data_IF_609914437878
#
_entry.id   IF_609914437878
#
_cell.length_a   1.000
_cell.length_b   1.000
_cell.length_c   1.000
_cell.angle_alpha   90.00
_cell.angle_beta   90.00
_cell.angle_gamma   90.00
#
_symmetry.space_group_name_H-M   'P 1'
#
loop_
_entity.id
_entity.type
_entity.pdbx_description
1 polymer ?
#
# COMPACT_ATOMS: atom_id res chain seq x y z
N UNK A 1 18.90 5.89 -8.05
CA UNK A 1 19.99 4.71 -7.58
C UNK A 1 19.80 4.76 -5.59
N UNK A 2 19.21 3.57 -5.48
CA UNK A 2 18.70 3.18 -4.04
C UNK A 2 19.96 1.94 -3.46
N UNK A 3 20.54 2.22 -2.57
CA UNK A 3 21.51 1.51 -1.81
C UNK A 3 21.51 1.11 -0.38
N UNK A 4 21.49 0.11 0.04
CA UNK A 4 20.87 -0.21 1.38
C UNK A 4 22.61 -0.68 2.03
N UNK A 5 22.77 -0.24 3.53
CA UNK A 5 24.22 -0.56 4.18
C UNK A 5 24.11 -0.97 5.82
N UNK A 6 24.83 -2.09 6.47
CA UNK A 6 25.16 -2.45 7.62
C UNK A 6 26.65 -2.49 8.22
N UNK A 7 27.03 -3.01 9.23
CA UNK A 7 28.03 -3.03 10.36
C UNK A 7 29.23 -1.69 10.79
N UNK A 8 30.28 -2.32 11.75
CA UNK A 8 30.45 -2.07 12.82
C UNK A 8 32.00 -1.85 13.62
N UNK A 9 32.29 -0.82 14.57
CA UNK A 9 33.40 -1.53 15.69
C UNK A 9 33.15 0.04 16.72
N UNK A 10 33.51 -0.79 18.21
CA UNK A 10 33.74 0.41 19.17
C UNK A 10 35.09 -0.19 19.81
N UNK A 11 35.88 0.89 20.34
CA UNK A 11 37.48 0.64 21.21
C UNK A 11 37.28 0.17 22.25
N UNK A 12 38.88 -0.76 22.34
CA UNK A 12 38.96 -1.53 23.04
C UNK A 12 39.13 -0.71 24.88
N UNK A 13 38.90 -1.57 25.88
CA UNK A 13 39.39 -1.92 26.64
C UNK A 13 39.65 -3.47 27.80
N UNK A 14 41.14 -3.01 28.41
CA UNK A 14 41.42 -4.54 28.35
C UNK A 14 41.32 -5.41 29.99
N UNK A 15 41.30 -6.64 30.02
CA UNK A 15 41.84 -7.28 31.36
C UNK A 15 40.63 -8.08 31.75
N UNK A 16 40.79 -9.25 32.50
CA UNK A 16 41.36 -10.35 32.59
C UNK A 16 40.93 -11.70 32.93
N UNK A 17 41.36 -12.68 32.74
CA UNK A 17 40.74 -13.57 31.72
C UNK A 17 40.01 -14.78 32.96
N UNK A 18 38.89 -15.57 32.43
CA UNK A 18 37.85 -16.49 32.95
C UNK A 18 38.70 -17.71 31.92
N UNK A 19 38.87 -19.10 32.52
CA UNK A 19 39.18 -19.97 31.59
C UNK A 19 37.65 -20.90 31.51
N UNK A 20 37.67 -21.87 30.82
CA UNK A 20 36.36 -22.53 30.18
C UNK A 20 36.39 -24.00 30.94
N UNK A 21 35.35 -24.16 31.58
CA UNK A 21 35.01 -25.85 31.85
C UNK A 21 33.95 -26.60 30.86
N UNK A 22 34.40 -27.50 30.29
CA UNK A 22 33.98 -28.91 29.70
C UNK A 22 32.40 -28.88 29.18
N UNK A 23 32.53 -29.47 28.16
CA UNK A 23 31.88 -30.54 27.41
C UNK A 23 30.13 -30.54 27.43
N UNK A 24 29.77 -30.65 26.68
CA UNK A 24 28.27 -31.43 26.24
C UNK A 24 28.23 -31.90 24.76
N UNK A 25 28.58 -33.02 24.94
CA UNK A 25 28.32 -33.74 23.57
C UNK A 25 26.73 -34.21 23.79
N UNK A 26 26.08 -33.85 22.60
CA UNK A 26 24.92 -34.44 22.06
C UNK A 26 24.74 -35.36 21.23
N UNK A 27 24.48 -36.43 21.37
CA UNK A 27 24.31 -37.67 20.56
C UNK A 27 22.74 -37.37 19.52
N UNK A 28 23.29 -37.62 18.15
CA UNK A 28 22.53 -37.56 17.21
C UNK A 28 21.41 -39.19 17.13
N UNK A 29 20.53 -39.36 17.22
CA UNK A 29 19.69 -40.57 16.91
C UNK A 29 19.16 -40.50 15.63
N UNK A 30 19.85 -41.62 14.84
CA UNK A 30 19.11 -41.51 13.51
C UNK A 30 17.84 -42.59 13.70
N UNK A 31 16.46 -42.09 12.80
CA UNK A 31 15.44 -42.40 12.79
C UNK A 31 15.56 -43.07 11.31
N UNK A 32 14.88 -44.47 10.95
CA UNK A 32 14.72 -45.38 10.14
C UNK A 32 13.56 -44.86 9.40
N UNK A 33 13.54 -45.20 8.58
CA UNK A 33 12.55 -44.58 7.28
C UNK A 33 11.26 -45.43 7.40
N UNK A 34 10.25 -45.44 7.76
CA UNK A 34 8.63 -46.14 7.75
C UNK A 34 8.80 -46.05 6.31
N UNK A 35 8.09 -47.12 5.24
CA UNK A 35 7.45 -47.57 4.36
C UNK A 35 5.96 -47.42 4.04
N UNK A 36 5.51 -46.28 3.98
CA UNK A 36 3.33 -46.24 3.71
C UNK A 36 3.58 -45.73 2.10
N UNK A 37 3.37 -46.57 1.69
CA UNK A 37 2.66 -46.40 -0.02
C UNK A 37 2.14 -47.44 0.12
N UNK A 38 0.30 -47.10 -0.04
CA UNK A 38 -0.18 -48.32 -1.08
C UNK A 38 -1.95 -47.72 -1.10
N UNK A 39 -1.85 -47.35 0.43
CA UNK A 39 -3.25 -47.07 0.91
C UNK A 39 -4.01 -45.54 0.79
N UNK A 40 -2.61 -44.19 0.51
CA UNK A 40 -3.57 -42.78 0.17
C UNK A 40 -3.84 -43.14 -1.37
N UNK A 41 -3.16 -43.81 -2.13
CA UNK A 41 -3.70 -43.28 -4.05
C UNK A 41 -4.51 -44.34 -4.41
N UNK A 42 -5.52 -44.35 -3.42
CA UNK A 42 -6.88 -45.13 -3.28
C UNK A 42 -7.86 -44.48 -3.13
N UNK A 43 -7.52 -43.63 -2.05
CA UNK A 43 -8.41 -42.42 -1.65
C UNK A 43 -8.68 -41.07 -2.29
N UNK A 44 -7.25 -40.89 -2.83
CA UNK A 44 -7.34 -40.26 -3.88
C UNK A 44 -8.01 -39.95 -4.97
N UNK A 45 -8.39 -41.21 -5.72
CA UNK A 45 -8.94 -41.70 -7.28
C UNK A 45 -10.49 -41.75 -6.41
N UNK A 46 -10.91 -41.46 -5.79
CA UNK A 46 -12.37 -41.82 -4.78
C UNK A 46 -12.74 -40.14 -5.25
N UNK A 47 -11.88 -39.55 -4.11
CA UNK A 47 -12.32 -38.00 -3.99
C UNK A 47 -12.44 -37.23 -5.40
N UNK A 48 -11.82 -37.40 -6.17
CA UNK A 48 -11.42 -37.16 -7.75
C UNK A 48 -12.67 -37.28 -8.55
N UNK A 49 -13.18 -38.46 -8.37
CA UNK A 49 -14.57 -38.89 -9.20
C UNK A 49 -15.66 -38.07 -8.32
N UNK A 50 -15.57 -38.22 -6.91
CA UNK A 50 -17.41 -37.25 -6.77
C UNK A 50 -16.76 -36.18 -6.81
N UNK A 51 -15.93 -35.34 -6.79
CA UNK A 51 -16.22 -33.89 -7.31
C UNK A 51 -16.21 -33.43 -9.06
N UNK A 52 -15.84 -34.61 -10.20
CA UNK A 52 -16.02 -34.32 -10.85
C UNK A 52 -17.83 -34.40 -11.46
N UNK A 53 -18.15 -35.59 -10.52
CA UNK A 53 -19.52 -35.50 -10.60
C UNK A 53 -20.83 -34.42 -10.12
N UNK A 54 -19.86 -34.00 -8.53
CA UNK A 54 -20.60 -32.49 -8.60
C UNK A 54 -20.75 -31.27 -9.87
N UNK A 55 -19.64 -31.22 -10.23
CA UNK A 55 -19.63 -30.07 -10.93
C UNK A 55 -20.38 -30.57 -12.31
N UNK A 56 -20.63 -31.59 -12.99
CA UNK A 56 -21.54 -31.86 -13.99
C UNK A 56 -22.78 -31.68 -13.68
N UNK A 57 -23.27 -31.98 -12.70
CA UNK A 57 -24.65 -31.93 -12.19
C UNK A 57 -25.24 -30.66 -11.71
N UNK A 58 -24.35 -29.31 -10.98
CA UNK A 58 -24.36 -28.41 -10.96
C UNK A 58 -24.52 -27.94 -12.19
N UNK A 59 -24.00 -27.98 -13.47
CA UNK A 59 -23.77 -27.41 -15.03
C UNK A 59 -24.92 -27.46 -15.32
N UNK A 60 -25.74 -28.50 -15.22
CA UNK A 60 -26.91 -29.01 -15.97
C UNK A 60 -27.76 -27.96 -15.42
N UNK A 61 -28.28 -27.60 -14.20
CA UNK A 61 -29.13 -26.78 -13.42
C UNK A 61 -28.70 -25.55 -13.61
N UNK A 62 -28.17 -25.03 -14.07
CA UNK A 62 -27.87 -23.53 -14.58
C UNK A 62 -28.11 -23.35 -15.58
N UNK A 63 -28.09 -24.01 -16.48
CA UNK A 63 -28.33 -23.89 -17.73
C UNK A 63 -30.00 -24.11 -18.20
N UNK A 64 -31.25 -24.48 -17.08
CA UNK A 64 -32.43 -24.09 -17.46
C UNK A 64 -32.98 -23.19 -16.83
N UNK A 65 -32.38 -22.09 -16.04
CA UNK A 65 -33.02 -21.04 -15.11
C UNK A 65 -32.67 -19.81 -16.47
N UNK A 66 -31.84 -19.51 -17.41
CA UNK A 66 -31.80 -18.67 -18.13
C UNK A 66 -32.36 -18.45 -19.34
N UNK A 67 -33.01 -19.22 -19.56
CA UNK A 67 -34.37 -18.92 -20.79
C UNK A 67 -35.03 -18.43 -20.67
N UNK A 68 -36.02 -18.61 -19.56
CA UNK A 68 -37.11 -17.46 -18.95
C UNK A 68 -36.87 -15.75 -18.36
N UNK A 69 -35.42 -15.64 -18.45
CA UNK A 69 -35.17 -14.17 -18.27
C UNK A 69 -34.91 -13.16 -19.47
N UNK A 70 -34.31 -14.10 -20.26
CA UNK A 70 -34.11 -13.67 -21.75
C UNK A 70 -35.32 -13.05 -22.48
N UNK A 71 -36.56 -13.68 -22.45
CA UNK A 71 -37.66 -13.40 -23.08
C UNK A 71 -38.29 -11.89 -21.68
N UNK A 72 -38.17 -11.78 -20.78
CA UNK A 72 -38.77 -9.96 -20.03
C UNK A 72 -37.79 -9.37 -20.80
N UNK A 73 -36.80 -9.13 -21.14
CA UNK A 73 -36.41 -8.00 -21.35
C UNK A 73 -36.62 -7.38 -22.80
N UNK A 74 -37.61 -8.45 -23.64
CA UNK A 74 -37.82 -7.87 -24.88
C UNK A 74 -38.96 -7.30 -24.74
N UNK A 75 -39.80 -7.04 -24.00
CA UNK A 75 -41.00 -6.35 -23.95
C UNK A 75 -41.33 -4.60 -23.43
N UNK A 76 -39.91 -4.29 -22.94
CA UNK A 76 -39.56 -3.21 -22.61
C UNK A 76 -39.05 -2.06 -23.40
N UNK A 77 -39.09 -2.21 -24.60
CA UNK A 77 -38.39 -1.60 -25.58
C UNK A 77 -39.00 -0.30 -26.57
N UNK A 78 -40.23 -0.83 -26.23
CA UNK A 78 -41.29 0.08 -27.29
C UNK A 78 -41.74 1.26 -26.74
N UNK A 79 -41.47 2.10 -25.63
CA UNK A 79 -42.08 3.70 -25.36
C UNK A 79 -41.61 4.50 -25.11
N UNK A 80 -39.95 4.74 -26.00
CA UNK A 80 -39.24 5.88 -25.63
C UNK A 80 -38.69 6.41 -26.41
N UNK A 81 -39.60 7.56 -27.93
CA UNK A 81 -39.31 7.63 -28.59
C UNK A 81 -39.00 9.55 -28.28
N UNK A 82 -38.48 9.67 -27.60
CA UNK A 82 -38.23 11.11 -27.37
C UNK A 82 -36.19 11.68 -26.63
N UNK A 83 -35.84 10.58 -25.96
CA UNK A 83 -34.90 10.84 -25.04
C UNK A 83 -33.53 10.16 -25.96
N UNK A 84 -33.53 10.22 -27.36
CA UNK A 84 -32.99 8.95 -28.05
C UNK A 84 -31.21 9.61 -28.24
N UNK A 85 -31.03 10.70 -28.11
CA UNK A 85 -29.59 11.70 -28.44
C UNK A 85 -28.79 11.27 -27.09
N UNK A 86 -29.67 11.36 -26.18
CA UNK A 86 -28.62 11.18 -24.58
C UNK A 86 -28.34 9.99 -24.77
N UNK A 87 -29.25 8.56 -24.95
CA UNK A 87 -28.80 7.00 -24.88
C UNK A 87 -28.30 6.51 -25.47
N UNK A 88 -27.76 7.00 -26.60
CA UNK A 88 -26.51 6.79 -27.89
C UNK A 88 -25.34 6.92 -26.95
N UNK A 89 -25.60 8.10 -26.32
CA UNK A 89 -24.00 8.69 -25.81
C UNK A 89 -23.62 7.74 -23.97
N UNK A 90 -24.57 6.85 -23.56
CA UNK A 90 -24.37 7.25 -22.69
C UNK A 90 -24.04 5.12 -22.28
N UNK A 91 -24.36 4.83 -24.11
CA UNK A 91 -23.73 3.34 -24.56
C UNK A 91 -22.26 3.43 -25.22
N UNK A 92 -21.66 4.19 -25.23
CA UNK A 92 -20.35 4.75 -25.84
C UNK A 92 -19.49 5.22 -24.69
N UNK A 93 -19.60 5.86 -23.89
CA UNK A 93 -19.09 5.98 -22.30
C UNK A 93 -19.42 4.75 -21.26
N UNK A 94 -20.26 3.76 -21.71
CA UNK A 94 -20.25 2.23 -21.57
C UNK A 94 -19.28 1.07 -22.10
N UNK A 95 -19.06 1.43 -23.21
CA UNK A 95 -17.87 0.59 -23.91
C UNK A 95 -16.81 0.77 -23.72
N UNK A 96 -16.40 1.93 -23.25
CA UNK A 96 -14.81 2.02 -22.94
C UNK A 96 -14.05 1.59 -21.91
N UNK A 97 -13.43 0.52 -22.00
CA UNK A 97 -12.78 -0.12 -20.96
C UNK A 97 -11.58 1.23 -20.63
N UNK A 98 -12.26 2.06 -19.09
CA UNK A 98 -11.33 2.51 -18.26
C UNK A 98 -10.09 1.83 -17.87
N UNK A 99 -9.13 2.38 -17.64
CA UNK A 99 -7.80 1.49 -17.26
C UNK A 99 -6.90 2.15 -16.01
N UNK A 100 -7.03 1.77 -14.71
CA UNK A 100 -7.00 2.26 -13.56
C UNK A 100 -5.44 1.94 -12.72
N UNK A 101 -4.97 3.29 -12.29
CA UNK A 101 -3.52 3.10 -11.29
C UNK A 101 -3.71 3.43 -10.05
N UNK A 102 -3.53 2.59 -9.09
CA UNK A 102 -3.63 2.46 -7.83
C UNK A 102 -2.32 2.98 -7.26
N UNK A 103 -1.96 3.35 -6.75
CA UNK A 103 -0.82 4.19 -5.67
C UNK A 103 -1.00 4.76 -4.52
N UNK A 104 -0.69 4.04 -3.18
CA UNK A 104 -1.11 4.25 -1.84
C UNK A 104 -0.75 3.28 -0.67
N UNK A 105 -1.34 3.12 0.39
CA UNK A 105 -0.78 2.94 1.17
C UNK A 105 -1.55 0.78 1.37
N UNK A 106 -1.45 0.51 3.00
CA UNK A 106 -2.17 -0.57 3.52
C UNK A 106 -3.08 -0.94 2.56
N UNK A 107 -4.25 -0.24 2.86
CA UNK A 107 -5.79 0.32 2.42
C UNK A 107 -5.78 -0.08 1.05
N UNK A 108 -5.04 0.36 -0.18
CA UNK A 108 -5.23 0.34 -1.09
C UNK A 108 -4.53 -0.96 -1.83
N UNK A 109 -3.51 -1.92 -0.87
CA UNK A 109 -3.26 -2.97 -1.43
C UNK A 109 -4.37 -4.41 -0.64
N UNK A 110 -5.37 -3.70 -0.10
CA UNK A 110 -6.26 -4.62 0.39
C UNK A 110 -6.22 -5.40 1.46
N UNK A 111 -4.66 -4.97 2.72
CA UNK A 111 -4.78 -5.61 3.95
C UNK A 111 -5.79 -5.34 4.81
N UNK A 112 -5.97 -6.59 5.43
CA UNK A 112 -6.98 -6.59 6.78
C UNK A 112 -8.31 -7.35 5.80
N UNK A 113 -8.18 -7.50 4.48
CA UNK A 113 -9.48 -8.70 3.66
C UNK A 113 -9.07 -9.62 3.83
N UNK A 114 -10.01 -10.48 3.43
CA UNK A 114 -9.97 -12.28 3.36
C UNK A 114 -9.37 -12.05 1.49
N UNK A 115 -9.62 -11.72 0.90
CA UNK A 115 -9.36 -11.16 -0.23
C UNK A 115 -8.74 -10.14 -0.58
N UNK A 116 -7.46 -9.82 -1.40
CA UNK A 116 -7.36 -8.10 -1.66
C UNK A 116 -7.97 -8.05 -3.51
N UNK A 117 -8.63 -8.68 -3.38
CA UNK A 117 -9.53 -8.08 -4.74
C UNK A 117 -11.06 -7.43 -4.61
N UNK A 118 -11.00 -7.59 -3.43
CA UNK A 118 -12.18 -6.65 -2.45
C UNK A 118 -11.82 -5.38 -1.91
N UNK A 119 -10.35 -5.26 -2.40
CA UNK A 119 -9.94 -3.44 -2.37
C UNK A 119 -10.85 -2.47 -3.24
N UNK A 120 -10.89 -1.31 -2.61
CA UNK A 120 -11.34 -0.13 -3.05
C UNK A 120 -10.70 -0.02 -5.05
N UNK A 121 -9.55 -0.33 -5.07
CA UNK A 121 -9.15 -0.02 -6.71
C UNK A 121 -9.50 -0.96 -7.19
N UNK A 122 -9.76 -2.96 -7.00
CA UNK A 122 -10.39 -3.33 -7.79
C UNK A 122 -11.76 -3.40 -7.54
N UNK A 123 -12.34 -3.35 -6.49
CA UNK A 123 -14.00 -3.03 -7.29
C UNK A 123 -14.29 -2.06 -7.97
N UNK A 124 -13.62 -0.85 -7.76
CA UNK A 124 -13.60 0.21 -9.16
C UNK A 124 -13.59 0.10 -10.53
N UNK A 125 -12.43 -1.08 -10.56
CA UNK A 125 -12.07 -1.53 -12.16
C UNK A 125 -13.66 -2.98 -12.25
N UNK A 126 -13.50 -3.80 -11.14
CA UNK A 126 -14.16 -4.96 -11.77
C UNK A 126 -15.43 -4.85 -11.68
N UNK A 127 -16.69 -3.68 -11.23
CA UNK A 127 -17.67 -3.23 -11.98
C UNK A 127 -17.85 -2.82 -13.46
N UNK A 128 -16.73 -2.72 -14.07
CA UNK A 128 -16.49 -2.64 -15.25
C UNK A 128 -16.04 -3.61 -16.32
N UNK A 129 -15.51 -4.67 -15.65
CA UNK A 129 -14.87 -5.64 -15.88
C UNK A 129 -13.38 -5.17 -16.58
N UNK A 130 -13.09 -4.76 -16.27
CA UNK A 130 -11.75 -3.39 -16.58
C UNK A 130 -10.65 -4.12 -15.47
N UNK A 131 -9.16 -3.66 -15.79
CA UNK A 131 -7.81 -3.77 -15.53
C UNK A 131 -7.64 -2.58 -14.74
N UNK A 132 -6.62 -3.04 -13.25
CA UNK A 132 -6.49 -2.23 -12.38
C UNK A 132 -4.56 -2.90 -12.30
N UNK A 133 -3.96 -1.36 -12.05
CA UNK A 133 -2.68 -1.81 -11.84
C UNK A 133 -2.42 -1.29 -10.62
N UNK A 134 -2.87 -1.96 -9.43
CA UNK A 134 -2.69 -1.68 -7.91
C UNK A 134 -0.96 -1.87 -7.35
N UNK A 135 -0.29 -0.69 -7.59
CA UNK A 135 1.32 -1.15 -7.25
C UNK A 135 1.13 -0.66 -5.61
N UNK A 136 -0.31 -0.54 -4.51
CA UNK A 136 0.04 -0.19 -2.98
C UNK A 136 1.13 -1.95 -2.33
N UNK A 137 2.06 -1.31 -1.66
CA UNK A 137 2.70 -2.52 -0.68
C UNK A 137 3.64 -3.23 -1.48
N UNK A 138 3.87 -2.99 -2.95
CA UNK A 138 5.06 -3.67 -3.87
C UNK A 138 6.36 -2.83 -3.19
N UNK A 139 6.04 -1.77 -2.32
CA UNK A 139 7.86 -1.24 -2.07
C UNK A 139 7.85 -1.23 -0.66
N UNK A 140 8.19 -2.71 0.15
CA UNK A 140 8.01 -2.98 0.97
C UNK A 140 9.54 -3.28 1.10
N UNK A 141 10.54 -1.56 2.05
CA UNK A 141 11.75 -2.08 2.75
C UNK A 141 11.30 -2.47 4.49
N UNK A 142 11.40 -3.34 4.63
CA UNK A 142 10.40 -4.44 5.89
C UNK A 142 11.50 -3.61 7.37
N UNK A 143 10.43 -2.28 7.66
CA UNK A 143 10.59 -1.61 8.55
C UNK A 143 9.08 -1.38 9.67
N UNK A 144 9.32 -2.00 10.92
CA UNK A 144 8.09 -2.17 11.76
C UNK A 144 7.20 -1.34 12.00
N UNK A 145 7.24 0.12 11.72
CA UNK A 145 6.24 1.35 11.43
C UNK A 145 5.37 1.81 10.69
N UNK A 146 4.21 1.71 10.69
CA UNK A 146 3.13 1.50 9.29
C UNK A 146 3.08 3.35 9.03
N UNK A 147 3.58 4.32 9.96
CA UNK A 147 3.09 5.85 10.01
C UNK A 147 4.75 6.23 8.75
N UNK A 148 5.68 5.32 9.29
CA UNK A 148 6.81 5.91 8.34
C UNK A 148 6.58 4.82 7.30
N UNK A 149 6.10 3.82 7.40
CA UNK A 149 6.02 3.21 5.84
C UNK A 149 5.36 4.49 4.97
N UNK A 150 4.44 4.92 5.31
CA UNK A 150 3.57 5.88 4.31
C UNK A 150 4.32 6.98 3.79
N UNK A 151 4.85 7.74 4.53
CA UNK A 151 6.05 8.14 3.84
C UNK A 151 6.99 8.21 3.29
N UNK A 152 7.67 6.71 3.43
CA UNK A 152 8.82 5.84 2.60
C UNK A 152 8.05 5.48 1.57
N UNK A 153 7.04 4.80 1.15
CA UNK A 153 6.55 4.81 0.04
C UNK A 153 6.39 5.91 -0.88
N UNK A 154 5.70 6.64 -0.50
CA UNK A 154 5.15 8.03 -1.31
C UNK A 154 6.36 8.50 -2.14
N UNK A 155 7.42 8.38 -1.19
CA UNK A 155 9.22 8.97 -1.52
C UNK A 155 9.70 8.38 -2.88
N UNK A 156 9.32 6.91 -2.58
CA UNK A 156 9.61 5.76 -3.38
C UNK A 156 9.06 6.06 -4.87
N UNK A 157 7.58 6.01 -4.57
CA UNK A 157 6.77 6.22 -6.04
C UNK A 157 7.01 7.67 -6.36
N UNK A 158 7.00 8.74 -5.90
CA UNK A 158 7.47 9.96 -6.54
C UNK A 158 9.22 10.09 -7.61
N UNK A 159 9.99 8.70 -6.80
CA UNK A 159 11.43 9.16 -7.54
C UNK A 159 11.74 8.37 -8.61
N UNK A 160 10.86 7.12 -8.17
CA UNK A 160 10.46 5.91 -9.32
C UNK A 160 9.60 5.82 -10.13
N UNK A 161 8.67 6.60 -10.50
CA UNK A 161 7.40 7.14 -11.21
C UNK A 161 7.31 5.85 -12.30
N UNK A 162 8.47 6.01 -13.52
CA UNK A 162 8.39 5.70 -14.73
C UNK A 162 8.55 4.18 -13.92
N UNK A 163 9.66 3.60 -13.43
CA UNK A 163 9.97 2.47 -13.13
C UNK A 163 8.49 1.78 -12.62
N UNK A 164 8.53 2.00 -11.68
CA UNK A 164 6.53 1.51 -11.16
C UNK A 164 5.22 1.19 -12.35
N UNK A 165 5.40 2.31 -13.58
CA UNK A 165 4.14 2.47 -14.09
C UNK A 165 4.67 2.08 -15.32
N UNK A 166 5.43 1.77 -15.11
CA UNK A 166 6.12 1.28 -16.92
C UNK A 166 6.07 2.60 -18.12
N UNK A 167 6.14 1.93 -19.44
CA UNK A 167 6.64 3.09 -20.19
C UNK A 167 6.01 2.80 -21.29
N UNK A 168 4.91 1.45 -21.20
CA UNK A 168 3.65 1.10 -22.19
C UNK A 168 2.70 1.27 -21.92
N UNK A 169 2.44 1.66 -20.48
CA UNK A 169 1.20 1.25 -19.97
C UNK A 169 0.56 2.99 -19.81
N UNK A 170 -0.74 2.58 -20.01
CA UNK A 170 -2.11 4.36 -20.15
C UNK A 170 -2.96 3.88 -19.55
N UNK A 171 -3.25 5.12 -18.30
CA UNK A 171 -4.30 5.36 -17.46
C UNK A 171 -5.49 6.45 -17.69
N UNK A 172 -6.65 6.34 -17.59
CA UNK A 172 -7.59 6.47 -17.68
C UNK A 172 -7.81 7.52 -16.27
N UNK A 173 -7.32 6.88 -15.16
CA UNK A 173 -8.27 7.25 -13.70
C UNK A 173 -6.78 6.33 -13.00
N UNK A 174 -6.16 7.45 -12.06
CA UNK A 174 -5.14 7.36 -11.10
C UNK A 174 -5.67 7.60 -9.56
N UNK A 175 -5.35 6.92 -8.62
CA UNK A 175 -5.80 7.16 -7.32
C UNK A 175 -4.06 7.26 -6.68
N UNK A 176 -4.43 7.73 -5.96
CA UNK A 176 -3.20 8.70 -4.72
C UNK A 176 -3.73 8.36 -3.52
N UNK A 177 -3.29 7.79 -2.67
CA UNK A 177 -3.86 7.15 -0.99
C UNK A 177 -2.42 7.27 -0.50
N UNK A 178 -2.20 8.24 0.23
CA UNK A 178 -1.47 8.41 1.53
C UNK A 178 -1.71 9.21 2.45
N UNK A 179 -0.93 8.39 3.95
CA UNK A 179 -1.71 8.58 5.21
C UNK A 179 -0.80 10.08 5.35
N UNK A 180 0.57 9.78 5.74
CA UNK A 180 1.53 11.27 5.87
C UNK A 180 1.80 11.18 4.58
N UNK A 181 1.67 12.79 4.54
CA UNK A 181 2.38 13.27 3.17
C UNK A 181 3.65 14.61 3.15
N UNK A 182 4.20 13.94 2.97
CA UNK A 182 4.88 14.48 2.39
C UNK A 182 4.95 15.40 1.26
N UNK A 183 5.03 16.50 1.27
CA UNK A 183 4.12 17.38 0.09
C UNK A 183 5.36 18.00 -1.07
N UNK A 184 6.56 17.79 -0.84
CA UNK A 184 7.66 17.79 -1.86
C UNK A 184 7.62 16.19 -2.50
N UNK A 185 7.45 15.37 -1.86
CA UNK A 185 7.21 13.86 -2.30
C UNK A 185 6.23 14.00 -3.40
N UNK A 186 5.33 14.22 -3.10
CA UNK A 186 3.90 14.24 -3.92
C UNK A 186 3.41 15.36 -4.60
N UNK A 187 4.01 16.57 -4.84
CA UNK A 187 3.72 17.39 -5.18
C UNK A 187 4.88 16.75 -7.03
N UNK A 188 6.22 16.61 -6.81
CA UNK A 188 6.76 15.32 -7.51
C UNK A 188 6.55 14.31 -8.27
N UNK A 189 5.50 13.62 -7.66
CA UNK A 189 4.70 12.24 -8.43
C UNK A 189 3.56 12.61 -9.00
N UNK A 190 2.68 13.63 -8.45
CA UNK A 190 2.01 14.17 -9.10
C UNK A 190 2.24 14.80 -10.08
N UNK A 191 3.29 15.53 -10.09
CA UNK A 191 3.89 16.67 -11.68
C UNK A 191 4.02 15.42 -12.77
N UNK A 192 4.91 14.65 -12.42
CA UNK A 192 5.22 13.49 -12.88
C UNK A 192 4.16 12.54 -13.75
N UNK A 193 3.17 12.44 -12.54
CA UNK A 193 1.62 11.88 -13.30
C UNK A 193 0.82 12.44 -13.97
N UNK A 194 1.08 13.51 -13.75
CA UNK A 194 0.70 14.39 -14.75
C UNK A 194 0.93 14.91 -16.43
N UNK A 195 2.38 14.66 -16.48
CA UNK A 195 3.49 14.88 -17.47
C UNK A 195 2.86 13.74 -18.49
N UNK A 196 2.71 12.82 -17.76
CA UNK A 196 2.84 11.00 -18.51
C UNK A 196 1.07 11.12 -18.81
N UNK A 197 0.34 11.50 -18.25
CA UNK A 197 -1.27 11.15 -18.33
C UNK A 197 -1.60 12.28 -17.97
N UNK A 198 -1.43 13.33 -19.22
CA UNK A 198 -2.00 14.82 -19.19
C UNK A 198 -3.60 14.84 -19.10
N UNK A 199 -4.38 13.65 -19.38
CA UNK A 199 -5.78 13.38 -19.78
C UNK A 199 -6.29 12.51 -18.73
N UNK A 200 -5.56 12.23 -17.93
CA UNK A 200 -6.13 11.36 -16.54
C UNK A 200 -7.16 11.54 -15.47
N UNK A 201 -7.95 11.19 -14.95
CA UNK A 201 -8.47 11.64 -13.66
C UNK A 201 -7.64 11.20 -12.62
N UNK A 202 -7.10 12.25 -11.89
CA UNK A 202 -6.10 11.87 -10.46
C UNK A 202 -7.03 12.17 -9.51
N UNK A 203 -6.83 11.12 -8.68
CA UNK A 203 -7.90 11.36 -7.64
C UNK A 203 -6.97 11.08 -6.21
N UNK A 204 -6.69 11.85 -5.86
CA UNK A 204 -6.24 11.88 -3.97
C UNK A 204 -7.09 11.10 -3.09
N UNK A 205 -6.68 10.51 -2.58
CA UNK A 205 -7.52 9.71 -1.57
C UNK A 205 -7.31 9.59 -0.08
N UNK A 206 -8.33 10.58 0.60
CA UNK A 206 -7.58 10.96 2.13
C UNK A 206 -8.65 9.77 2.89
N UNK A 207 -7.83 9.27 3.34
CA UNK A 207 -8.33 8.05 4.44
C UNK A 207 -8.45 8.49 5.87
N UNK A 208 -9.00 8.67 6.77
CA UNK A 208 -8.63 8.81 8.46
C UNK A 208 -8.36 7.83 8.70
N UNK A 209 -8.06 7.03 10.29
CA UNK A 209 -8.03 6.05 11.12
C UNK A 209 -8.30 6.30 12.19
N UNK A 210 -8.49 5.28 13.55
CA UNK A 210 -8.37 5.03 14.69
C UNK A 210 -6.87 5.79 15.42
N UNK A 211 -6.17 5.83 14.88
CA UNK A 211 -5.04 6.74 15.40
C UNK A 211 -5.08 8.40 15.47
N UNK A 212 -5.91 8.70 14.62
CA UNK A 212 -5.97 9.94 14.63
C UNK A 212 -6.47 10.58 15.56
N UNK A 213 -7.45 9.35 16.27
CA UNK A 213 -7.97 10.07 17.29
C UNK A 213 -7.13 10.16 18.82
N UNK A 214 -7.62 11.27 19.52
CA UNK A 214 -7.23 11.92 21.39
C UNK A 214 -8.56 12.31 21.64
N UNK A 215 -7.94 12.23 23.24
CA UNK A 215 -9.30 13.02 23.65
C UNK A 215 -8.11 13.81 24.80
N UNK A 216 -8.79 14.89 25.86
CA UNK A 216 -7.60 15.54 26.37
C UNK A 216 -8.13 14.72 28.44
N UNK A 217 -7.32 14.12 28.62
CA UNK A 217 -7.82 13.58 29.51
C UNK A 217 -7.90 14.54 31.26
N UNK A 218 -8.30 14.01 32.54
CA UNK A 218 -8.80 14.95 33.79
C UNK A 218 -7.59 16.25 34.14
N UNK A 219 -6.14 15.80 33.21
CA UNK A 219 -5.30 17.26 33.57
C UNK A 219 -4.93 17.90 32.60
N UNK A 220 -5.50 17.74 32.09
CA UNK A 220 -5.71 18.88 30.01
C UNK A 220 -4.81 18.11 29.56
N UNK A 221 -4.64 17.00 29.40
CA UNK A 221 -3.31 16.32 28.64
C UNK A 221 -3.81 15.35 27.34
N UNK A 222 -3.31 15.62 26.12
CA UNK A 222 -3.73 15.06 25.19
C UNK A 222 -3.30 13.36 24.98
N UNK A 223 -4.42 12.52 25.50
CA UNK A 223 -4.03 11.19 25.04
C UNK A 223 -4.16 10.76 23.61
N UNK A 224 -3.88 10.23 22.92
CA UNK A 224 -3.50 9.37 21.80
C UNK A 224 -4.32 8.07 21.80
N UNK A 225 -5.33 8.06 21.06
CA UNK A 225 -5.85 6.40 20.60
C UNK A 225 -4.86 5.09 20.98
N UNK A 226 -3.82 5.26 20.20
CA UNK A 226 -2.92 4.61 20.49
C UNK A 226 -2.18 4.20 21.63
N UNK A 227 -2.00 5.25 22.56
CA UNK A 227 -1.76 5.07 24.39
C UNK A 227 -2.63 5.13 24.76
N UNK A 228 -3.88 5.37 24.61
CA UNK A 228 -5.21 5.41 25.26
C UNK A 228 -5.54 3.19 25.34
N UNK A 229 -4.90 2.60 24.07
CA UNK A 229 -5.33 1.38 23.98
C UNK A 229 -3.83 0.73 24.38
N UNK A 230 -2.59 1.43 24.61
CA UNK A 230 -1.64 0.75 25.67
C UNK A 230 -2.08 0.59 27.38
N UNK A 231 -2.91 1.36 27.58
CA UNK A 231 -3.16 1.70 28.89
C UNK A 231 -4.64 0.34 29.34
N UNK A 232 -5.33 0.27 28.18
CA UNK A 232 -6.27 -0.90 28.21
C UNK A 232 -5.79 -2.31 28.96
N UNK A 233 -6.67 -2.85 29.77
CA UNK A 233 -6.00 -4.44 30.06
C UNK A 233 -6.15 -5.09 29.17
N UNK A 234 -5.01 -6.15 29.15
CA UNK A 234 -4.72 -6.73 28.21
C UNK A 234 -6.08 -8.19 27.35
N UNK A 235 -7.02 -8.14 28.71
CA UNK A 235 -8.46 -8.68 28.85
C UNK A 235 -9.44 -8.19 27.60
N UNK A 236 -9.06 -7.06 26.93
CA UNK A 236 -9.90 -5.96 26.27
C UNK A 236 -9.26 -6.37 25.04
N UNK A 237 -9.08 -7.89 24.69
CA UNK A 237 -9.34 -8.53 23.37
C UNK A 237 -9.72 -7.57 22.36
N UNK A 238 -9.36 -7.21 20.74
CA UNK A 238 -9.88 -6.44 19.83
C UNK A 238 -11.04 -7.18 19.55
N UNK A 239 -11.38 -8.84 19.35
CA UNK A 239 -12.24 -9.57 19.13
C UNK A 239 -13.68 -9.26 20.17
N UNK A 240 -13.38 -8.14 21.36
CA UNK A 240 -14.37 -7.88 22.05
C UNK A 240 -14.66 -6.64 21.38
N UNK A 241 -15.21 -6.05 19.78
CA UNK A 241 -15.58 -4.57 19.40
C UNK A 241 -16.35 -4.42 20.54
N UNK A 242 -17.16 -4.85 21.48
CA UNK A 242 -18.25 -3.89 21.87
C UNK A 242 -17.65 -3.58 22.97
N UNK A 243 -17.05 -4.35 23.80
CA UNK A 243 -16.30 -3.65 25.36
C UNK A 243 -15.47 -2.43 24.93
N UNK A 244 -14.74 -2.49 23.52
CA UNK A 244 -13.91 -1.31 23.49
C UNK A 244 -14.70 -0.56 23.22
N UNK A 245 -15.76 -0.01 22.35
CA UNK A 245 -16.74 1.06 22.07
C UNK A 245 -17.42 1.81 23.72
N UNK A 246 -17.93 0.32 24.79
CA UNK A 246 -18.33 0.62 25.45
C UNK A 246 -16.92 2.02 26.41
N UNK A 247 -16.16 1.12 26.38
CA UNK A 247 -14.45 1.90 27.02
C UNK A 247 -13.98 3.13 26.60
N UNK A 248 -14.46 3.42 25.33
CA UNK A 248 -14.58 4.75 24.62
C UNK A 248 -15.07 5.69 24.94
N UNK A 249 -16.76 5.55 25.30
CA UNK A 249 -17.71 6.54 25.46
C UNK A 249 -17.36 6.88 26.93
N UNK A 250 -16.64 6.78 27.75
CA UNK A 250 -16.19 6.86 28.50
C UNK A 250 -15.33 8.22 28.84
N UNK A 251 -15.11 8.54 27.61
CA UNK A 251 -13.75 9.83 26.88
C UNK A 251 -14.63 10.61 25.87
N UNK A 252 -14.15 11.54 25.85
CA UNK A 252 -14.95 12.88 24.62
C UNK A 252 -13.57 12.68 23.62
N UNK A 253 -13.81 12.38 22.75
CA UNK A 253 -12.86 11.92 21.31
C UNK A 253 -12.82 13.11 20.40
N UNK A 254 -11.70 13.53 19.68
CA UNK A 254 -11.62 14.45 18.86
C UNK A 254 -10.69 13.48 17.69
N UNK A 255 -10.88 13.90 16.46
CA UNK A 255 -10.09 14.06 15.62
C UNK A 255 -8.94 14.98 15.07
N UNK A 256 -7.91 14.58 15.14
CA UNK A 256 -6.80 15.39 14.78
C UNK A 256 -7.01 16.16 13.71
N UNK A 257 -7.35 17.47 13.36
CA UNK A 257 -7.19 18.16 12.18
C UNK A 257 -5.83 18.40 11.84
N UNK A 258 -5.86 17.72 9.95
CA UNK A 258 -4.06 17.93 9.95
C UNK A 258 -4.17 19.08 8.98
N UNK A 259 -4.86 20.47 9.78
CA UNK A 259 -4.91 21.99 9.45
C UNK A 259 -3.97 22.52 8.52
N UNK A 260 -2.38 21.85 8.77
CA UNK A 260 -1.49 22.78 7.52
C UNK A 260 -1.14 21.74 6.69
N UNK A 261 -1.47 20.64 6.81
CA UNK A 261 -0.97 19.74 5.28
C UNK A 261 -2.00 20.19 4.08
N UNK A 262 -3.53 20.96 4.67
CA UNK A 262 -4.59 21.51 3.56
C UNK A 262 -3.40 22.36 2.72
N UNK A 263 -3.64 23.18 3.08
CA UNK A 263 -2.81 24.55 2.10
C UNK A 263 -1.85 24.00 0.72
N UNK A 264 -0.83 23.63 1.40
CA UNK A 264 0.37 22.67 0.88
C UNK A 264 -0.28 21.73 -0.74
N UNK A 265 -1.08 20.59 -0.02
CA UNK A 265 -2.23 20.07 -0.31
C UNK A 265 -2.86 20.59 -1.62
N UNK A 266 -3.76 21.85 -1.41
CA UNK A 266 -4.43 22.46 -2.05
C UNK A 266 -3.84 22.90 -3.51
N UNK A 267 -2.49 23.38 -3.17
CA UNK A 267 -1.72 24.13 -4.67
C UNK A 267 -1.16 23.02 -5.41
N UNK A 268 -0.81 22.12 -4.16
CA UNK A 268 -0.61 20.44 -6.01
C UNK A 268 -1.79 19.75 -6.62
N UNK A 269 -3.52 19.92 -5.96
CA UNK A 269 -3.97 19.36 -6.17
C UNK A 269 -4.61 20.84 -7.44
N UNK A 270 -4.58 21.96 -6.96
CA UNK A 270 -4.88 23.10 -8.35
C UNK A 270 -3.58 23.12 -9.58
N UNK A 271 -2.26 22.69 -9.22
CA UNK A 271 -1.36 22.43 -10.32
C UNK A 271 -1.70 21.37 -10.96
N UNK A 272 -2.19 20.14 -10.91
CA UNK A 272 -2.63 19.01 -11.46
C UNK A 272 -3.74 18.76 -11.97
N UNK A 273 -5.23 19.52 -11.81
CA UNK A 273 -6.11 19.52 -11.95
C UNK A 273 -7.15 18.55 -11.27
N UNK A 274 -6.42 17.87 -10.30
CA UNK A 274 -6.79 16.85 -9.57
C UNK A 274 -7.70 17.00 -8.30
N UNK A 275 -8.40 15.72 -8.21
CA UNK A 275 -9.90 16.30 -7.40
C UNK A 275 -9.37 15.29 -5.59
N UNK A 276 -10.13 15.60 -4.73
CA UNK A 276 -10.14 14.84 -3.40
C UNK A 276 -11.35 13.89 -3.17
N UNK A 277 -11.32 12.89 -2.90
CA UNK A 277 -11.83 12.15 -2.14
C UNK A 277 -11.13 12.08 -0.50
N UNK A 278 -12.67 12.29 0.37
CA UNK A 278 -11.88 12.19 2.10
C UNK A 278 -13.02 11.41 2.22
N UNK A 279 -12.15 10.22 3.29
CA UNK A 279 -13.18 9.43 3.84
C UNK A 279 -13.95 10.19 4.64
N UNK A 280 -15.52 10.07 4.65
CA UNK A 280 -16.82 10.98 5.71
C UNK A 280 -16.68 10.67 7.20
N UNK A 281 -16.04 11.85 7.88
CA UNK A 281 -16.03 11.79 9.40
C UNK A 281 -17.21 11.90 10.24
N UNK A 282 -17.42 11.18 10.76
CA UNK A 282 -18.60 11.48 11.49
C UNK A 282 -18.73 12.74 12.43
N UNK A 283 -19.83 13.47 12.20
CA UNK A 283 -20.21 14.94 12.91
C UNK A 283 -19.76 15.11 14.60
N UNK A 284 -20.02 14.20 15.09
CA UNK A 284 -19.72 13.71 16.57
C UNK A 284 -19.20 12.19 16.65
N UNK A 285 -18.12 12.23 16.48
CA UNK A 285 -17.51 10.96 16.76
C UNK A 285 -18.18 9.96 17.98
N UNK A 286 -18.52 10.42 19.48
CA UNK A 286 -18.94 9.61 20.59
C UNK A 286 -20.04 9.07 20.56
N UNK A 287 -21.11 10.10 19.20
CA UNK A 287 -22.60 9.37 18.65
C UNK A 287 -22.24 8.37 17.95
N UNK A 288 -21.02 8.17 17.34
CA UNK A 288 -20.92 7.52 16.10
C UNK A 288 -19.51 6.30 16.03
N UNK A 289 -19.25 5.98 17.60
CA UNK A 289 -18.08 5.10 17.30
C UNK A 289 -18.20 3.50 17.26
N UNK A 290 -19.47 3.18 16.60
CA UNK A 290 -19.66 2.16 16.28
C UNK A 290 -18.95 1.95 14.69
N UNK A 291 -18.86 3.59 14.09
CA UNK A 291 -17.56 3.32 12.48
C UNK A 291 -16.89 3.11 12.98
N UNK A 292 -15.73 3.02 13.97
CA UNK A 292 -14.52 2.47 14.53
C UNK A 292 -14.45 1.52 13.69
N UNK A 293 -15.03 0.38 14.67
CA UNK A 293 -15.12 -1.02 14.16
C UNK A 293 -15.87 -1.92 12.73
N UNK A 294 -16.82 -0.77 12.80
CA UNK A 294 -17.46 -0.89 11.04
C UNK A 294 -16.41 -1.10 10.47
N UNK A 295 -15.98 -0.03 10.04
CA UNK A 295 -14.85 1.08 8.79
C UNK A 295 -13.35 0.39 9.20
N UNK A 296 -13.08 0.08 10.44
CA UNK A 296 -11.50 -0.22 10.01
C UNK A 296 -11.13 -1.79 10.98
N UNK A 297 -10.58 -2.38 10.41
CA UNK A 297 -9.35 -3.67 10.78
C UNK A 297 -8.11 -3.34 11.28
N UNK A 298 -8.01 -3.88 12.62
CA UNK A 298 -6.91 -4.31 13.86
C UNK A 298 -6.26 -5.22 12.77
N UNK A 299 -4.66 -4.86 11.90
CA UNK A 299 -4.00 -5.27 11.33
C UNK A 299 -2.58 -6.02 11.92
N UNK A 300 -3.26 -7.15 12.63
CA UNK A 300 -2.41 -7.84 13.37
C UNK A 300 -1.18 -8.39 12.78
N UNK A 301 0.11 -7.81 12.83
CA UNK A 301 0.91 -8.59 12.84
C UNK A 301 1.56 -8.94 13.48
N UNK A 302 0.95 -10.50 13.16
CA UNK A 302 1.63 -11.64 14.21
C UNK A 302 3.41 -12.00 13.94
N UNK A 303 4.51 -10.94 13.93
CA UNK A 303 5.44 -11.17 14.06
C UNK A 303 6.04 -12.68 15.33
N UNK A 304 6.20 -13.40 15.08
CA UNK A 304 5.64 -14.73 15.34
C UNK A 304 7.20 -14.42 16.55
N UNK A 305 8.53 -13.34 16.70
CA UNK A 305 9.28 -13.27 17.30
C UNK A 305 10.20 -12.53 18.14
N UNK A 306 9.08 -11.49 18.33
CA UNK A 306 9.47 -10.03 19.29
C UNK A 306 9.03 -10.10 20.86
N UNK A 307 9.61 -10.46 21.81
CA UNK A 307 9.71 -10.60 22.96
C UNK A 307 9.61 -9.03 23.50
N UNK A 308 9.44 -7.90 22.48
CA UNK A 308 9.54 -6.47 22.74
C UNK A 308 8.10 -6.04 22.83
N UNK A 309 7.63 -5.34 24.08
CA UNK A 309 6.17 -5.09 24.89
C UNK A 309 5.50 -4.10 24.42
N UNK A 310 5.68 -3.47 23.21
CA UNK A 310 4.64 -2.76 22.14
C UNK A 310 4.81 -2.76 20.75
N UNK A 311 4.45 -4.13 20.34
CA UNK A 311 3.81 -3.40 18.64
C UNK A 311 2.96 -2.36 18.41
N UNK A 312 3.40 -1.81 17.42
CA UNK A 312 2.47 -0.16 16.68
C UNK A 312 1.43 -1.25 16.48
N UNK A 313 0.51 -0.89 16.16
CA UNK A 313 -1.31 -1.05 16.51
C UNK A 313 -1.13 -0.28 14.77
N UNK A 314 -1.71 -0.97 14.10
CA UNK A 314 -1.60 -0.65 12.62
C UNK A 314 -3.58 -0.79 12.10
N UNK A 315 -4.02 0.10 11.36
CA UNK A 315 -5.26 0.17 10.85
C UNK A 315 -5.70 -0.10 9.78
N UNK A 316 -6.40 -0.73 8.86
CA UNK A 316 -6.92 -0.75 7.73
C UNK A 316 -8.35 -0.67 7.49
N UNK A 317 -8.83 -0.64 6.28
CA UNK A 317 -10.02 -0.08 5.94
C UNK A 317 -10.65 -1.62 6.06
N UNK A 318 -11.70 -1.83 6.66
CA UNK A 318 -12.72 -3.05 6.44
C UNK A 318 -13.24 -3.21 5.53
N UNK A 319 -14.10 -4.20 5.15
CA UNK A 319 -14.30 -4.81 3.66
C UNK A 319 -15.76 -3.60 3.64
N UNK A 320 -16.57 -3.62 4.39
CA UNK A 320 -17.88 -2.10 4.10
C UNK A 320 -17.02 -0.73 3.88
N UNK A 321 -15.81 -0.32 4.51
CA UNK A 321 -15.09 1.02 4.46
C UNK A 321 -14.34 0.52 2.68
N UNK A 322 -14.17 -0.57 2.45
CA UNK A 322 -13.63 -0.63 1.23
C UNK A 322 -14.77 -0.47 0.29
N UNK A 323 -15.90 -0.63 0.60
CA UNK A 323 -17.11 -0.81 -0.78
C UNK A 323 -17.84 1.17 -0.48
N UNK A 324 -17.66 1.49 0.93
CA UNK A 324 -17.76 2.84 1.04
C UNK A 324 -17.17 3.97 0.32
N UNK A 325 -15.73 3.38 0.08
CA UNK A 325 -14.74 4.29 -0.75
C UNK A 325 -15.17 4.10 -2.08
N UNK A 326 -15.14 2.99 -2.04
CA UNK A 326 -15.51 2.73 -3.99
C UNK A 326 -16.83 3.30 -4.56
N UNK A 327 -17.46 3.24 -3.73
CA UNK A 327 -18.98 3.38 -4.16
C UNK A 327 -18.88 5.43 -4.28
N UNK A 328 -18.18 5.76 -3.49
CA UNK A 328 -17.93 7.77 -3.46
C UNK A 328 -16.80 7.63 -4.64
N UNK A 329 -15.92 7.14 -4.60
CA UNK A 329 -15.04 7.24 -5.94
C UNK A 329 -15.66 6.97 -7.48
N UNK A 330 -16.77 6.04 -7.34
CA UNK A 330 -17.36 6.01 -8.39
C UNK A 330 -18.00 6.89 -8.93
N UNK A 331 -18.73 7.48 -7.86
CA UNK A 331 -19.49 8.74 -8.12
C UNK A 331 -18.70 10.34 -8.93
N UNK A 332 -18.32 10.12 -8.06
CA UNK A 332 -16.91 11.20 -8.47
C UNK A 332 -16.07 11.04 -10.23
N UNK A 333 -15.69 9.40 -10.32
CA UNK A 333 -15.33 9.14 -11.70
C UNK A 333 -16.27 9.49 -12.46
N UNK A 334 -18.00 9.13 -12.21
CA UNK A 334 -18.89 8.98 -13.64
C UNK A 334 -19.24 10.12 -13.71
N UNK A 335 -19.10 11.40 -12.52
CA UNK A 335 -19.58 12.69 -12.65
C UNK A 335 -18.15 13.84 -13.48
N UNK A 336 -16.84 13.36 -13.37
CA UNK A 336 -16.18 13.68 -14.45
C UNK A 336 -15.63 13.19 -15.79
N UNK A 337 -16.67 12.37 -15.33
CA UNK A 337 -16.54 11.32 -17.62
C UNK A 337 -17.84 12.18 -18.17
N UNK A 338 -18.97 12.38 -17.56
CA UNK A 338 -19.79 13.22 -17.69
C UNK A 338 -19.46 14.39 -18.50
N UNK A 339 -18.91 14.91 -17.72
CA UNK A 339 -18.16 16.65 -17.43
C UNK A 339 -17.09 16.62 -19.21
N UNK A 340 -16.19 15.70 -18.97
CA UNK A 340 -15.67 15.50 -20.14
C UNK A 340 -16.07 15.09 -21.65
N UNK A 341 -17.20 14.38 -21.18
CA UNK A 341 -18.13 14.15 -22.45
C UNK A 341 -18.73 15.82 -23.12
N UNK A 342 -19.82 16.21 -22.26
CA UNK A 342 -20.09 17.22 -22.32
C UNK A 342 -19.25 18.38 -22.67
N UNK A 343 -18.02 18.58 -22.50
CA UNK A 343 -16.87 19.90 -23.21
C UNK A 343 -16.56 19.30 -24.22
N UNK A 344 -16.23 17.99 -24.55
CA UNK A 344 -16.67 17.50 -25.66
C UNK A 344 -17.51 17.19 -26.91
N UNK A 345 -18.50 17.82 -26.51
CA UNK A 345 -19.83 18.04 -27.28
C UNK A 345 -19.78 19.22 -27.66
N UNK A 346 -19.86 20.43 -27.25
CA UNK A 346 -19.79 21.95 -27.26
C UNK A 346 -18.63 21.90 -28.85
N UNK A 347 -17.96 21.39 -29.47
CA UNK A 347 -17.21 21.23 -30.32
C UNK A 347 -15.70 22.00 -30.58
N UNK A 348 -15.06 21.88 -28.86
CA UNK A 348 -13.83 22.10 -28.61
C UNK A 348 -13.08 20.53 -28.44
N UNK A 349 -12.72 20.43 -30.17
CA UNK A 349 -12.28 19.64 -30.72
C UNK A 349 -11.61 19.06 -29.18
N UNK A 350 -11.29 17.78 -28.69
CA UNK A 350 -10.68 18.04 -27.45
C UNK A 350 -9.35 17.62 -28.39
N UNK A 351 -7.96 18.83 -28.11
CA UNK A 351 -6.53 19.11 -28.38
C UNK A 351 -6.05 17.96 -28.94
N UNK A 352 -5.37 17.93 -29.87
CA UNK A 352 -4.17 16.66 -30.44
C UNK A 352 -3.03 16.51 -29.34
N UNK A 353 -3.39 16.99 -28.45
CA UNK A 353 -2.68 16.36 -26.80
C UNK A 353 -3.01 14.92 -26.76
N UNK A 354 -1.25 14.15 -26.68
CA UNK A 354 -1.04 13.01 -27.14
C UNK A 354 -1.32 12.08 -25.55
N UNK A 355 -2.21 10.90 -25.74
CA UNK A 355 -2.77 10.28 -25.03
C UNK A 355 -2.05 9.73 -23.62
N UNK A 356 -0.78 9.96 -23.83
CA UNK A 356 0.25 9.89 -23.29
C UNK A 356 1.46 10.70 -23.69
N UNK A 357 1.97 11.39 -22.51
CA UNK A 357 3.12 12.49 -22.48
C UNK A 357 4.47 11.15 -22.24
N UNK A 358 5.50 12.22 -22.06
CA UNK A 358 6.69 11.78 -21.29
C UNK A 358 6.65 11.54 -20.01
N UNK A 359 8.31 11.15 -19.74
CA UNK A 359 8.55 10.66 -18.15
C UNK A 359 9.83 12.14 -18.05
N UNK A 360 9.03 13.48 -18.65
CA UNK A 360 9.76 14.72 -18.64
C UNK A 360 12.14 14.25 -18.70
N UNK A 361 12.56 14.47 -17.74
CA UNK A 361 13.49 13.61 -17.85
C UNK A 361 13.79 12.51 -17.64
N UNK A 362 12.63 11.66 -17.27
CA UNK A 362 12.81 10.67 -16.73
C UNK A 362 13.46 9.81 -15.32
N UNK A 363 12.51 9.04 -14.54
CA UNK A 363 13.05 8.49 -13.39
C UNK A 363 12.83 7.08 -13.52
N UNK A 364 14.03 6.67 -14.28
CA UNK A 364 13.98 4.59 -14.01
C UNK A 364 14.96 4.60 -12.84
N UNK A 365 14.45 4.53 -11.80
CA UNK A 365 15.52 3.58 -10.39
C UNK A 365 15.71 1.98 -10.98
N UNK A 366 16.83 1.96 -10.24
CA UNK A 366 17.60 0.77 -9.86
C UNK A 366 17.73 0.28 -8.59
N UNK A 367 16.97 -0.52 -8.20
CA UNK A 367 16.61 -0.84 -6.96
C UNK A 367 17.00 -1.79 -6.81
N UNK A 368 18.76 -1.50 -5.84
CA UNK A 368 19.70 -2.37 -5.64
C UNK A 368 19.63 -3.23 -4.89
N UNK A 369 18.46 -2.98 -3.37
CA UNK A 369 18.23 -4.13 -2.80
C UNK A 369 17.36 -5.08 -3.16
N UNK A 370 16.86 -5.11 -4.52
CA UNK A 370 15.90 -6.17 -4.74
C UNK A 370 16.84 -6.93 -5.70
N UNK A 371 18.08 -6.43 -6.47
CA UNK A 371 18.34 -7.14 -7.96
C UNK A 371 19.52 -7.95 -7.62
N UNK A 372 20.34 -6.55 -6.31
CA UNK A 372 21.76 -7.10 -6.14
C UNK A 372 23.09 -6.66 -7.77
N UNK A 373 21.96 -6.24 -8.32
CA UNK A 373 22.65 -6.43 -9.71
C UNK A 373 23.66 -4.36 -9.73
N UNK A 374 24.14 -4.09 -10.82
CA UNK A 374 25.04 -2.66 -11.21
C UNK A 374 25.84 -2.25 -9.77
N UNK A 375 25.79 -2.53 -8.78
CA UNK A 375 26.86 -2.43 -7.80
C UNK A 375 27.93 -3.31 -7.64
N UNK A 376 28.33 -4.39 -8.15
CA UNK A 376 28.73 -5.97 -8.57
C UNK A 376 30.34 -5.31 -8.81
N UNK A 377 30.44 -4.44 -9.55
CA UNK A 377 31.92 -4.08 -9.67
C UNK A 377 32.37 -3.45 -8.64
N UNK A 378 33.59 -4.08 -8.20
CA UNK A 378 34.79 -3.55 -6.93
C UNK A 378 34.95 -1.52 -6.87
N UNK A 379 34.50 -0.92 -8.17
CA UNK A 379 34.91 -0.05 -8.06
C UNK A 379 34.06 1.00 -7.74
N UNK A 380 32.66 0.58 -6.96
CA UNK A 380 31.75 1.37 -6.79
C UNK A 380 31.53 1.41 -5.38
N UNK A 381 32.10 0.35 -4.57
CA UNK A 381 31.76 0.50 -2.97
C UNK A 381 33.23 -0.15 -2.46
N UNK A 382 34.25 1.15 -1.90
CA UNK A 382 35.74 0.33 -0.92
C UNK A 382 34.95 0.64 0.64
N UNK A 383 35.67 -0.57 1.02
CA UNK A 383 35.42 -0.68 2.40
C UNK A 383 33.69 -1.27 2.92
N UNK A 384 33.18 -1.63 2.09
CA UNK A 384 31.73 -2.18 2.14
C UNK A 384 31.60 -3.63 2.13
N UNK A 385 30.94 -4.39 2.50
CA UNK A 385 30.83 -5.96 2.18
C UNK A 385 29.33 -6.00 1.87
N UNK A 386 29.40 -6.39 0.91
CA UNK A 386 27.89 -7.17 -0.01
C UNK A 386 27.16 -8.27 1.02
N UNK A 387 26.15 -7.97 1.65
CA UNK A 387 25.16 -9.13 2.37
C UNK A 387 24.03 -9.97 1.55
N UNK A 388 23.85 -10.62 1.31
CA UNK A 388 22.32 -11.04 1.26
C UNK A 388 21.69 -11.42 1.78
N UNK A 389 20.38 -11.25 2.15
CA UNK A 389 19.17 -11.63 3.02
C UNK A 389 18.38 -12.24 2.05
N UNK A 390 17.93 -13.54 2.46
CA UNK A 390 16.77 -14.68 1.42
C UNK A 390 16.61 -14.26 0.52
N UNK A 391 16.35 -13.04 0.09
CA UNK A 391 15.68 -11.94 -1.60
C UNK A 391 16.67 -10.60 -1.40
N UNK A 392 17.06 -10.26 -0.57
CA UNK A 392 17.40 -8.94 -0.47
C UNK A 392 18.76 -8.90 -0.39
N UNK A 393 19.45 -7.53 -0.96
CA UNK A 393 21.16 -6.87 -1.02
C UNK A 393 21.11 -5.60 0.19
N UNK A 394 22.47 -6.19 0.51
CA UNK A 394 22.67 -5.02 1.67
C UNK A 394 23.73 -4.50 1.65
N UNK A 395 24.52 -3.69 2.03
CA UNK A 395 26.20 -3.28 1.91
C UNK A 395 26.50 -3.07 3.45
N UNK A 396 26.70 -3.83 3.84
CA UNK A 396 27.96 -3.48 5.01
C UNK A 396 28.72 -3.10 4.95
N UNK A 397 29.08 -1.90 5.45
CA UNK A 397 29.61 -1.08 6.45
C UNK A 397 30.90 -1.92 7.30
N UNK A 398 31.45 -2.11 7.63
CA UNK A 398 32.60 -2.29 8.37
C UNK A 398 32.76 -0.69 9.29
N UNK A 399 32.39 -0.78 10.56
CA UNK A 399 32.44 0.60 11.37
C UNK A 399 33.68 1.09 11.72
N UNK A 400 34.63 -0.36 11.86
CA UNK A 400 36.44 0.22 12.12
C UNK A 400 36.93 1.12 10.93
N UNK A 401 36.91 0.96 9.62
CA UNK A 401 36.84 1.60 8.31
C UNK A 401 35.98 2.54 7.92
N UNK A 402 34.79 2.57 8.06
CA UNK A 402 33.78 3.16 7.51
C UNK A 402 33.83 2.86 5.86
N UNK A 403 32.79 3.33 4.89
CA UNK A 403 33.38 3.11 3.24
C UNK A 403 32.84 3.91 3.12
N UNK A 404 32.92 3.98 1.40
CA UNK A 404 32.78 5.03 0.51
C UNK A 404 31.77 4.36 -0.62
N UNK A 405 30.70 4.48 -0.84
CA UNK A 405 29.82 4.15 -2.19
C UNK A 405 29.51 5.86 -2.89
N UNK A 406 29.93 5.07 -4.50
CA UNK A 406 30.33 5.84 -5.58
C UNK A 406 29.18 5.05 -5.98
N UNK A 407 28.64 5.97 -6.74
CA UNK A 407 26.98 6.40 -7.98
C UNK A 407 27.28 6.93 -8.98
N UNK A 408 27.34 6.44 -10.36
CA UNK A 408 27.12 7.29 -11.29
C UNK A 408 26.34 7.40 -11.58
N UNK A 409 25.58 9.21 -11.68
CA UNK A 409 24.05 9.90 -12.41
C UNK A 409 24.60 10.13 -13.70
N UNK A 410 23.88 8.94 -14.14
CA UNK A 410 23.98 8.77 -15.60
C UNK A 410 22.92 9.98 -16.48
N UNK A 411 22.68 10.88 -15.58
CA UNK A 411 21.72 12.07 -16.28
C UNK A 411 22.61 13.20 -16.05
N UNK A 412 22.40 14.34 -16.92
CA UNK A 412 23.03 15.69 -16.93
C UNK A 412 22.22 16.60 -15.98
N UNK A 413 21.29 16.04 -15.87
CA UNK A 413 20.38 17.05 -14.43
C UNK A 413 21.07 15.99 -12.70
N UNK A 414 21.04 16.96 -11.90
CA UNK A 414 21.11 15.95 -10.62
C UNK A 414 20.06 15.20 -10.15
N UNK A 415 21.08 14.25 -9.61
CA UNK A 415 19.24 13.36 -9.05
C UNK A 415 19.23 12.76 -7.64
N UNK A 416 18.46 12.77 -6.97
CA UNK A 416 17.99 12.72 -5.62
C UNK A 416 18.73 11.18 -5.66
N UNK A 417 19.49 10.61 -5.04
CA UNK A 417 19.80 9.75 -3.95
C UNK A 417 18.95 9.59 -2.69
N UNK A 418 18.37 8.18 -2.65
CA UNK A 418 17.43 7.88 -1.52
C UNK A 418 18.86 6.63 -1.02
N UNK A 419 18.86 7.18 0.33
CA UNK A 419 19.67 5.73 1.46
C UNK A 419 19.11 5.32 2.54
N UNK A 420 19.18 4.28 2.59
CA UNK A 420 18.57 3.57 3.90
C UNK A 420 18.97 2.77 4.49
N UNK A 421 18.81 3.23 5.67
CA UNK A 421 19.84 2.29 7.02
C UNK A 421 18.78 1.25 8.19
N UNK A 422 19.73 0.32 7.79
CA UNK A 422 19.12 -0.72 8.78
C UNK A 422 20.41 -1.02 9.89
N UNK A 423 19.89 -1.09 11.20
CA UNK A 423 20.88 -1.54 12.00
C UNK A 423 20.50 -3.33 13.16
N UNK A 424 21.49 -4.24 13.20
CA UNK A 424 21.27 -5.48 13.68
C UNK A 424 20.65 -5.52 15.50
N UNK A 425 21.19 -4.26 15.54
CA UNK A 425 20.47 -4.14 17.34
C UNK A 425 19.15 -3.28 17.77
N UNK A 426 18.03 -3.87 16.92
CA UNK A 426 16.89 -3.49 17.23
C UNK A 426 16.55 -3.81 18.96
N UNK A 427 17.42 -4.73 19.31
CA UNK A 427 17.02 -4.35 21.24
C UNK A 427 17.40 -4.05 22.15
N UNK A 428 18.24 -3.43 21.52
CA UNK A 428 19.53 -2.55 22.77
C UNK A 428 19.04 -0.96 22.23
N UNK A 429 18.05 -0.74 22.74
CA UNK A 429 17.15 0.28 22.70
C UNK A 429 18.23 1.58 23.22
N UNK A 430 19.24 1.77 23.97
CA UNK A 430 20.25 2.74 23.98
C UNK A 430 21.52 2.78 22.87
N UNK A 431 21.59 2.25 22.19
CA UNK A 431 22.72 2.02 21.80
C UNK A 431 22.51 2.00 19.93
N UNK A 432 21.59 2.98 19.42
CA UNK A 432 21.40 2.55 18.44
C UNK A 432 22.35 3.26 17.37
N UNK A 433 23.25 2.87 16.73
CA UNK A 433 24.47 3.78 16.48
C UNK A 433 24.39 3.95 14.22
N UNK A 434 23.83 5.01 13.69
CA UNK A 434 23.60 5.03 12.14
C UNK A 434 24.76 5.66 11.67
N UNK A 435 25.11 4.86 10.95
CA UNK A 435 26.46 5.56 10.46
C UNK A 435 26.27 7.18 9.82
N UNK A 436 27.10 8.18 9.95
CA UNK A 436 27.69 9.88 9.56
C UNK A 436 27.83 9.50 8.52
N UNK A 437 26.87 10.04 7.78
CA UNK A 437 27.01 9.70 5.87
C UNK A 437 27.49 11.16 5.30
N UNK A 438 28.78 11.43 4.47
CA UNK A 438 28.88 13.06 3.53
C UNK A 438 28.44 12.56 2.56
N UNK A 439 27.71 12.98 2.13
CA UNK A 439 27.37 12.85 0.39
C UNK A 439 28.48 13.84 -0.46
N UNK A 440 29.08 13.82 -1.23
CA UNK A 440 29.85 14.42 -2.20
C UNK A 440 29.63 14.69 -3.38
N UNK A 441 29.63 15.50 -4.11
CA UNK A 441 29.57 15.58 -5.53
C UNK A 441 31.00 15.11 -5.99
N UNK A 442 31.37 14.51 -6.97
CA UNK A 442 32.54 14.48 -8.19
C UNK A 442 33.01 15.12 -9.29
#
# INVERSE_FOLDING_TARGET
MIVVFSTQQVPTMVSPPYSPSSNQRRRFRLWKPYSFTSNVARFIVLISFCLTLTVVTTTIRYGKNNHQQFLLLRRNLRDSSSNSLFSHSRRELAGRHLRFLALGGPSTGGQGLSNALDAYPHQLANARNQNVDNYASSVVLGSASASQYSKEQQIMASLCTQSIVGDSNIYDIITLEYQDLDASALSLLTKRLRERFPRAIILFVKLWSPVDFYYIDVEGKEVSFAEWRIQQPSSLEWDDKSAMIRAMQEQRWHLREQLEIGVELEKIFGAVNGMIYQLPTPLNINDNLNVLVEWFEESNSKSSRSDSSITPIHYTLSSNAHTKVYTDLEKIVQKELKRSYEDSATGISPSNTPLVGTWGSGDRCNLWYETGKELSEQHYSRGLQHKEFSHHHALEVVASSGGTLQVQNPFDEDRVVYLTYMTTSANASSKKVYPRTKVRRR
#
